data_IF_158146410494
#
_entry.id   IF_158146410494
#
_cell.length_a   1.000
_cell.length_b   1.000
_cell.length_c   1.000
_cell.angle_alpha   90.00
_cell.angle_beta   90.00
_cell.angle_gamma   90.00
#
_symmetry.space_group_name_H-M   'P 1'
#
loop_
_entity.id
_entity.type
_entity.pdbx_description
1 polymer ?
#
# COMPACT_ATOMS: atom_id res chain seq x y z
N UNK A 1 49.77 -23.17 10.11
CA UNK A 1 48.97 -22.08 8.86
C UNK A 1 47.80 -22.56 8.40
N UNK A 2 47.73 -23.70 8.66
CA UNK A 2 46.90 -24.36 7.94
C UNK A 2 45.48 -24.02 8.87
N UNK A 3 45.31 -23.43 10.12
CA UNK A 3 43.98 -23.63 11.02
C UNK A 3 43.25 -22.22 11.14
N UNK A 4 43.83 -20.75 10.64
CA UNK A 4 43.81 -19.68 10.41
C UNK A 4 42.97 -19.62 9.18
N UNK A 5 43.59 -20.41 8.10
CA UNK A 5 42.44 -20.17 6.66
C UNK A 5 41.13 -20.96 7.24
N UNK A 6 41.23 -22.36 7.88
CA UNK A 6 40.08 -22.79 8.11
C UNK A 6 38.47 -21.89 8.71
N UNK A 7 39.19 -21.32 9.80
CA UNK A 7 38.30 -20.48 10.94
C UNK A 7 38.11 -19.17 9.93
N UNK A 8 38.76 -18.90 9.00
CA UNK A 8 38.54 -17.52 8.17
C UNK A 8 37.30 -18.00 7.05
N UNK A 9 37.38 -18.97 6.66
CA UNK A 9 36.35 -19.83 5.83
C UNK A 9 34.80 -19.76 6.66
N UNK A 10 35.01 -20.34 7.69
CA UNK A 10 33.67 -20.45 8.36
C UNK A 10 33.19 -19.24 9.39
N UNK A 11 34.11 -18.82 9.34
CA UNK A 11 33.24 -16.81 9.65
C UNK A 11 32.46 -16.21 8.70
N UNK A 12 32.83 -16.60 7.58
CA UNK A 12 32.40 -15.85 6.25
C UNK A 12 31.28 -16.97 5.73
N UNK A 13 31.64 -17.65 5.92
CA UNK A 13 30.35 -18.43 5.73
C UNK A 13 28.79 -18.03 6.82
N UNK A 14 29.34 -17.95 7.91
CA UNK A 14 28.48 -17.50 9.08
C UNK A 14 27.76 -16.29 8.64
N UNK A 15 28.76 -15.14 8.02
CA UNK A 15 28.50 -13.79 7.81
C UNK A 15 27.59 -13.61 6.67
N UNK A 16 27.78 -14.51 5.56
CA UNK A 16 26.92 -14.56 4.44
C UNK A 16 25.55 -14.84 4.96
N UNK A 17 25.57 -16.30 5.41
CA UNK A 17 24.46 -17.12 5.75
C UNK A 17 23.28 -15.85 6.55
N UNK A 18 24.03 -14.91 7.88
CA UNK A 18 23.34 -14.07 8.06
C UNK A 18 23.25 -13.00 7.48
N UNK A 19 23.64 -12.50 6.79
CA UNK A 19 23.38 -11.22 5.67
C UNK A 19 22.16 -12.03 4.70
N UNK A 20 22.23 -13.57 4.14
CA UNK A 20 21.00 -14.07 3.18
C UNK A 20 20.02 -14.03 3.97
N UNK A 21 20.05 -14.51 5.14
CA UNK A 21 18.73 -15.01 6.15
C UNK A 21 17.97 -13.34 6.43
N UNK A 22 18.76 -12.56 6.77
CA UNK A 22 18.17 -10.65 6.83
C UNK A 22 17.61 -10.39 5.70
N UNK A 23 18.02 -10.43 4.33
CA UNK A 23 17.57 -9.83 2.98
C UNK A 23 16.72 -11.08 2.73
N UNK A 24 15.85 -11.61 3.28
CA UNK A 24 14.60 -12.00 2.69
C UNK A 24 13.61 -11.08 3.11
N UNK A 25 13.66 -9.45 2.28
CA UNK A 25 12.79 -8.78 2.06
C UNK A 25 11.57 -9.59 1.60
N UNK A 26 10.35 -9.53 2.21
CA UNK A 26 9.50 -10.20 1.81
C UNK A 26 9.07 -9.68 0.68
N UNK A 27 9.33 -9.49 -0.54
CA UNK A 27 8.59 -9.07 -1.83
C UNK A 27 6.99 -9.38 -1.83
N UNK A 28 5.92 -8.50 -1.19
CA UNK A 28 4.71 -8.64 -1.37
C UNK A 28 4.11 -9.37 -2.40
N UNK A 29 3.61 -10.68 -2.92
CA UNK A 29 2.70 -11.03 -4.18
C UNK A 29 1.60 -10.15 -3.89
N UNK A 30 1.41 -9.05 -5.07
CA UNK A 30 0.24 -8.46 -5.24
C UNK A 30 -0.90 -9.49 -5.75
N UNK A 31 -2.32 -10.21 -5.12
CA UNK A 31 -2.86 -10.59 -5.86
C UNK A 31 -3.47 -10.53 -6.99
N UNK A 32 -3.86 -9.51 -6.82
CA UNK A 32 -4.94 -8.22 -8.43
C UNK A 32 -4.49 -7.24 -8.29
N UNK A 33 -4.67 -6.27 -9.07
CA UNK A 33 -4.58 -5.25 -9.46
C UNK A 33 -5.67 -4.84 -10.18
N UNK A 34 -5.91 -3.83 -10.48
CA UNK A 34 -7.21 -2.59 -11.53
C UNK A 34 -6.78 -1.63 -11.28
N UNK A 35 -6.93 -1.14 -12.69
CA UNK A 35 -6.66 0.18 -12.96
C UNK A 35 -7.96 1.02 -13.27
N UNK A 36 -8.22 2.41 -12.19
CA UNK A 36 -9.26 3.07 -11.47
C UNK A 36 -9.97 4.32 -12.84
N UNK A 37 -8.98 4.33 -13.48
CA UNK A 37 -9.65 5.80 -14.50
C UNK A 37 -8.69 5.06 -16.28
N UNK A 38 -9.69 5.83 -16.77
CA UNK A 38 -9.46 5.63 -18.19
C UNK A 38 -8.33 5.93 -19.06
N UNK A 39 -7.34 6.82 -18.20
CA UNK A 39 -5.96 6.97 -19.20
C UNK A 39 -4.61 6.07 -18.13
N UNK A 40 -5.11 5.46 -17.56
CA UNK A 40 -4.07 4.55 -16.45
C UNK A 40 -3.21 4.90 -15.56
N UNK A 41 -3.49 5.99 -15.21
CA UNK A 41 -2.93 7.01 -13.97
C UNK A 41 -3.08 6.76 -12.21
N UNK A 42 -4.31 5.93 -12.50
CA UNK A 42 -4.96 5.34 -11.04
C UNK A 42 -5.05 3.54 -11.05
N UNK A 43 -3.41 3.24 -10.43
CA UNK A 43 -3.16 1.81 -10.33
C UNK A 43 -3.90 1.23 -8.58
N UNK A 44 -4.39 0.37 -8.59
CA UNK A 44 -4.80 -0.49 -7.51
C UNK A 44 -4.49 -2.01 -7.36
N UNK A 45 -3.46 -2.02 -6.87
CA UNK A 45 -3.32 -3.76 -6.17
C UNK A 45 -3.37 -3.54 -5.42
N UNK A 46 -4.04 -5.42 -4.76
CA UNK A 46 -4.09 -5.90 -3.46
C UNK A 46 -3.64 -7.20 -3.00
N UNK A 47 -3.78 -7.01 -2.01
CA UNK A 47 -3.39 -8.94 -1.32
C UNK A 47 -4.21 -8.94 -0.26
N UNK A 48 -4.26 -10.41 0.16
CA UNK A 48 -5.22 -10.61 1.27
C UNK A 48 -4.78 -11.42 1.94
N UNK A 49 -4.42 -11.15 3.48
CA UNK A 49 -3.76 -11.42 4.60
C UNK A 49 -4.81 -12.00 5.45
N UNK A 50 -4.90 -13.14 5.94
CA UNK A 50 -5.56 -13.83 6.83
C UNK A 50 -6.97 -12.65 7.20
N UNK A 51 -6.58 -11.58 7.97
CA UNK A 51 -7.82 -11.05 8.47
C UNK A 51 -7.42 -9.36 7.85
N UNK A 52 -6.96 -9.21 6.98
CA UNK A 52 -6.51 -7.59 6.79
C UNK A 52 -6.54 -7.85 4.89
N UNK A 53 -7.21 -6.55 4.14
CA UNK A 53 -5.87 -6.43 3.05
C UNK A 53 -5.78 -5.48 2.76
N UNK A 54 -4.76 -5.64 2.11
CA UNK A 54 -3.78 -4.54 2.16
C UNK A 54 -3.99 -4.45 0.55
N UNK A 55 -4.16 -2.93 0.64
CA UNK A 55 -4.12 -1.87 -0.53
C UNK A 55 -2.60 -0.76 -1.12
N UNK A 56 -2.60 -1.48 -2.22
CA UNK A 56 -1.23 -0.15 -2.63
C UNK A 56 -2.14 0.12 -3.83
N UNK A 57 -1.53 1.51 -3.62
CA UNK A 57 -2.52 2.32 -4.72
C UNK A 57 -1.29 3.61 -5.25
N UNK A 58 -1.41 3.36 -6.47
CA UNK A 58 -0.31 4.53 -7.53
C UNK A 58 -0.75 5.51 -7.82
N UNK A 59 -0.97 6.79 -7.70
CA UNK A 59 -1.43 7.57 -8.66
C UNK A 59 -0.52 8.92 -8.83
N UNK A 60 -0.39 9.35 -10.40
CA UNK A 60 -0.20 10.70 -11.06
C UNK A 60 -1.46 11.51 -10.60
N UNK A 61 -1.46 12.27 -9.23
CA UNK A 61 -2.15 13.41 -9.39
C UNK A 61 -1.62 14.68 -8.68
N UNK A 62 -1.84 15.49 -8.82
CA UNK A 62 -1.65 17.10 -8.17
C UNK A 62 -2.74 17.29 -6.77
N UNK A 63 -3.35 16.71 -6.62
CA UNK A 63 -4.31 16.43 -5.91
C UNK A 63 -4.27 16.15 -4.78
N UNK A 64 -5.82 15.19 -4.20
CA UNK A 64 -5.81 14.12 -3.33
C UNK A 64 -6.58 12.75 -3.86
N UNK A 65 -6.60 12.09 -3.69
CA UNK A 65 -7.02 10.47 -3.86
C UNK A 65 -7.88 10.08 -2.87
N UNK A 66 -9.11 9.72 -3.30
CA UNK A 66 -10.17 8.68 -2.41
C UNK A 66 -10.15 7.34 -3.12
N UNK A 67 -9.86 6.71 -1.90
CA UNK A 67 -10.80 5.19 -2.32
C UNK A 67 -11.94 4.87 -1.24
N UNK A 68 -13.18 4.41 -1.50
CA UNK A 68 -14.14 4.40 -0.93
C UNK A 68 -14.83 2.63 -0.95
N UNK A 69 -15.16 2.05 -0.26
CA UNK A 69 -16.20 0.80 -0.06
C UNK A 69 -17.31 1.08 0.20
N UNK A 70 -18.35 0.97 -1.24
CA UNK A 70 -19.61 1.23 -0.74
C UNK A 70 -20.24 -0.46 -1.32
N UNK A 71 -21.41 -0.42 -0.38
CA UNK A 71 -22.28 -1.58 -0.38
C UNK A 71 -22.76 -1.36 -1.61
N UNK A 72 -22.59 -2.41 -2.90
CA UNK A 72 -23.81 -2.52 -4.03
C UNK A 72 -24.10 -2.02 -4.95
N UNK A 73 -23.68 -0.24 -4.74
CA UNK A 73 -23.71 0.46 -5.93
C UNK A 73 -22.47 1.25 -6.91
N UNK A 74 -21.19 1.10 -6.39
CA UNK A 74 -19.95 1.43 -6.50
C UNK A 74 -20.23 3.03 -6.53
N UNK A 75 -21.01 3.83 -6.33
CA UNK A 75 -21.01 5.10 -5.78
C UNK A 75 -20.38 5.70 -4.33
N UNK A 76 -20.20 6.47 -4.40
CA UNK A 76 -19.13 7.10 -3.17
C UNK A 76 -20.20 7.48 -1.83
N UNK A 77 -21.58 7.81 -2.46
CA UNK A 77 -22.41 7.96 -1.60
C UNK A 77 -23.02 6.78 -0.57
N UNK A 78 -22.50 7.11 0.92
CA UNK A 78 -23.19 6.23 1.99
C UNK A 78 -21.67 5.19 1.99
N UNK A 79 -20.48 5.86 1.35
CA UNK A 79 -19.56 5.03 1.63
C UNK A 79 -18.61 5.00 2.72
N UNK A 80 -17.81 3.87 2.89
CA UNK A 80 -16.88 4.16 3.89
C UNK A 80 -15.18 4.84 3.20
N UNK A 81 -14.60 5.84 3.42
CA UNK A 81 -14.09 6.62 2.40
C UNK A 81 -12.69 6.54 3.21
N UNK A 82 -11.67 6.48 2.56
CA UNK A 82 -9.95 6.96 2.96
C UNK A 82 -9.95 8.11 1.43
N UNK A 83 -9.22 9.23 2.45
CA UNK A 83 -8.95 9.99 1.57
C UNK A 83 -7.52 10.04 2.31
N UNK A 84 -6.40 10.64 0.94
CA UNK A 84 -5.08 10.92 0.80
C UNK A 84 -4.55 11.95 0.01
N UNK A 85 -3.03 12.59 0.49
CA UNK A 85 -2.67 13.37 -0.23
C UNK A 85 -1.49 13.89 0.30
N UNK A 86 -0.50 14.46 -0.80
CA UNK A 86 0.76 15.22 -0.28
C UNK A 86 0.54 16.69 -0.11
N UNK A 87 0.44 17.54 1.10
CA UNK A 87 0.32 19.11 1.38
C UNK A 87 2.27 19.64 0.73
N UNK A 88 1.38 20.15 -0.82
CA UNK A 88 2.32 20.82 -1.58
C UNK A 88 3.58 21.83 -0.71
N UNK A 89 2.84 22.61 0.45
CA UNK A 89 3.73 23.74 1.03
C UNK A 89 5.14 22.42 1.77
N UNK A 90 4.46 21.45 2.53
CA UNK A 90 5.92 20.76 3.15
C UNK A 90 6.08 19.75 2.44
N UNK A 91 5.55 19.09 1.98
CA UNK A 91 5.76 17.38 1.28
C UNK A 91 5.13 16.32 1.91
N UNK A 92 4.52 16.68 2.97
CA UNK A 92 3.85 15.94 3.82
C UNK A 92 2.78 14.89 3.91
N UNK A 93 2.77 13.39 4.29
CA UNK A 93 1.01 12.64 3.48
C UNK A 93 0.80 13.22 4.61
N UNK A 94 -0.61 12.97 4.01
CA UNK A 94 -1.61 13.23 4.84
C UNK A 94 -2.44 11.97 4.50
N UNK A 95 -3.27 11.33 5.32
CA UNK A 95 -4.77 10.35 5.12
C UNK A 95 -5.68 10.16 6.20
N UNK A 96 -6.50 10.47 5.75
CA UNK A 96 -7.94 10.81 6.82
C UNK A 96 -8.88 9.18 6.37
N UNK A 97 -9.54 8.71 7.71
CA UNK A 97 -10.49 7.72 7.09
C UNK A 97 -11.74 8.83 7.40
N UNK A 98 -12.92 8.25 7.67
CA UNK A 98 -13.97 8.87 6.89
C UNK A 98 -15.33 8.16 6.27
N UNK A 99 -16.19 8.61 6.22
CA UNK A 99 -17.74 7.95 6.13
C UNK A 99 -18.84 9.23 5.30
N UNK A 100 -18.53 8.99 4.48
CA UNK A 100 -19.57 9.52 3.26
C UNK A 100 -20.79 9.57 3.79
N UNK A 101 -21.64 10.78 4.07
CA UNK A 101 -23.15 10.89 4.48
C UNK A 101 -23.92 11.63 3.23
N UNK A 102 -24.91 11.44 2.39
CA UNK A 102 -26.35 12.19 1.79
C UNK A 102 -27.15 12.46 2.75
N UNK A 103 -26.67 14.08 2.71
CA UNK A 103 -27.68 14.46 3.27
C UNK A 103 -28.58 15.24 2.03
N UNK A 104 -30.10 14.35 2.21
CA UNK A 104 -31.50 14.89 1.18
C UNK A 104 -32.06 15.99 2.07
N UNK A 105 -31.65 17.24 1.50
CA UNK A 105 -32.83 18.41 1.89
C UNK A 105 -34.14 17.88 0.97
N UNK A 106 -34.71 17.60 2.17
CA UNK A 106 -36.74 17.85 1.90
C UNK A 106 -37.15 18.89 2.00
N UNK A 107 -37.05 20.18 0.55
CA UNK A 107 -38.04 21.41 0.64
C UNK A 107 -39.00 20.93 0.57
N UNK A 108 -39.95 21.81 1.34
CA UNK A 108 -41.52 21.49 1.86
C UNK A 108 -41.92 22.77 0.71
#
# INVERSE_FOLDING_TARGET
>A
MRLLTTTLWLLISHILCVVVARSHHSRREWMRSEVMDANGLYLMEWSVEAKEIVFRITVNTRGFIGLGFSYKTGKMANSDLVLAWIDDRSGKAHILDLVMKVQTFVEF
#
